data_IF_130480057391
#
_entry.id   IF_130480057391
#
_cell.length_a   1.000
_cell.length_b   1.000
_cell.length_c   1.000
_cell.angle_alpha   90.00
_cell.angle_beta   90.00
_cell.angle_gamma   90.00
#
_symmetry.space_group_name_H-M   'P 1'
#
loop_
_entity.id
_entity.type
_entity.pdbx_description
1 polymer ?
#
# COMPACT_ATOMS: atom_id res chain seq x y z
N UNK A 1 16.22 1.90 21.55
CA UNK A 1 15.70 2.29 23.18
C UNK A 1 16.88 3.18 23.54
N UNK A 2 16.37 4.30 24.22
CA UNK A 2 17.44 4.99 24.87
C UNK A 2 16.86 5.43 26.48
N UNK A 3 17.61 5.28 28.03
CA UNK A 3 17.07 4.74 28.79
C UNK A 3 18.34 6.06 29.50
N UNK A 4 17.49 7.26 30.33
CA UNK A 4 18.36 8.21 31.27
C UNK A 4 19.82 8.78 30.38
N UNK A 5 19.87 9.08 29.01
CA UNK A 5 20.86 9.24 28.36
C UNK A 5 20.23 10.50 27.12
N UNK A 6 19.49 10.56 26.84
CA UNK A 6 19.15 11.98 25.93
C UNK A 6 18.86 13.25 27.53
N UNK A 7 17.90 13.42 27.73
CA UNK A 7 18.02 14.29 29.09
C UNK A 7 19.61 15.01 29.33
N UNK A 8 21.11 14.10 29.64
CA UNK A 8 22.11 14.27 29.34
C UNK A 8 22.71 15.04 28.68
N UNK A 9 21.92 15.42 27.57
CA UNK A 9 23.00 15.77 26.26
C UNK A 9 22.38 17.49 26.11
N UNK A 10 23.75 18.34 25.53
CA UNK A 10 23.35 19.72 25.51
C UNK A 10 21.99 20.33 24.59
N UNK A 11 21.44 19.45 23.89
CA UNK A 11 20.14 19.85 23.18
C UNK A 11 19.85 18.25 22.68
N UNK A 12 18.21 18.75 23.31
CA UNK A 12 17.69 17.54 23.32
C UNK A 12 16.84 17.14 21.72
N UNK A 13 16.68 18.15 20.80
CA UNK A 13 16.30 18.62 19.42
C UNK A 13 17.72 17.90 18.10
N UNK A 14 18.75 18.06 19.19
CA UNK A 14 19.55 17.37 18.21
C UNK A 14 19.93 16.11 18.17
N UNK A 15 19.81 15.53 19.44
CA UNK A 15 20.02 14.35 19.76
C UNK A 15 18.73 13.67 19.16
N UNK A 16 17.55 14.10 19.59
CA UNK A 16 16.57 13.46 18.69
C UNK A 16 16.45 13.35 17.35
N UNK A 17 16.86 14.64 16.83
CA UNK A 17 16.81 14.50 15.13
C UNK A 17 17.87 13.45 14.58
N UNK A 18 19.07 13.23 15.40
CA UNK A 18 19.88 12.28 15.11
C UNK A 18 19.48 10.77 15.35
N UNK A 19 18.66 10.59 16.27
CA UNK A 19 17.83 9.23 16.30
C UNK A 19 16.69 9.16 15.56
N UNK A 20 16.39 9.57 15.10
CA UNK A 20 15.26 9.49 13.83
C UNK A 20 15.80 9.21 12.61
N UNK A 21 16.80 9.84 12.25
CA UNK A 21 17.64 9.40 11.47
C UNK A 21 17.83 7.84 11.07
N UNK A 22 18.50 7.26 12.39
CA UNK A 22 19.03 5.79 12.57
C UNK A 22 17.82 4.86 12.75
N UNK A 23 16.33 5.08 13.23
CA UNK A 23 15.08 4.52 13.14
C UNK A 23 14.59 4.02 11.38
N UNK A 24 14.05 3.28 11.01
CA UNK A 24 12.96 3.13 10.04
C UNK A 24 11.86 3.47 10.12
N UNK A 25 11.68 4.34 9.27
CA UNK A 25 10.15 4.60 9.13
C UNK A 25 9.12 4.40 10.42
N UNK A 26 9.14 2.97 9.91
CA UNK A 26 8.10 2.18 10.46
C UNK A 26 8.72 1.73 12.13
N UNK A 27 9.61 2.31 12.29
CA UNK A 27 10.54 2.34 13.77
C UNK A 27 9.56 2.40 14.72
N UNK A 28 10.12 1.57 15.90
CA UNK A 28 9.46 2.28 17.05
C UNK A 28 11.09 3.06 18.39
N UNK A 29 10.58 3.64 19.01
CA UNK A 29 11.29 4.54 19.87
C UNK A 29 10.73 4.25 21.27
N UNK A 30 11.50 3.46 22.38
CA UNK A 30 11.19 3.62 23.52
C UNK A 30 12.49 4.64 23.73
N UNK A 31 11.59 5.64 24.61
CA UNK A 31 12.53 6.72 25.81
C UNK A 31 12.11 6.63 27.30
N UNK A 32 13.39 6.13 27.88
CA UNK A 32 13.33 6.04 29.20
C UNK A 32 13.60 7.26 29.65
N UNK A 33 12.90 8.34 30.52
CA UNK A 33 14.14 9.18 30.86
C UNK A 33 13.18 9.62 32.12
N UNK A 34 13.94 10.51 33.30
CA UNK A 34 14.08 11.35 34.15
C UNK A 34 12.80 12.39 33.98
N UNK A 35 11.95 12.11 35.56
CA UNK A 35 10.67 12.95 35.32
C UNK A 35 10.36 12.96 36.89
N UNK A 36 11.47 13.56 37.68
CA UNK A 36 11.36 13.40 39.18
C UNK A 36 10.65 14.17 40.09
N UNK A 37 9.92 14.81 40.97
CA UNK A 37 9.29 15.74 41.34
C UNK A 37 10.13 15.96 42.29
N UNK A 38 10.84 15.76 43.35
CA UNK A 38 12.09 16.02 44.33
C UNK A 38 13.04 15.72 43.65
N UNK A 39 14.08 17.26 44.10
CA UNK A 39 15.33 17.75 43.47
C UNK A 39 16.27 16.86 44.13
N UNK A 40 16.32 15.69 44.60
CA UNK A 40 17.25 14.74 45.78
C UNK A 40 18.77 14.24 44.60
N UNK A 41 18.04 14.03 43.13
CA UNK A 41 18.97 13.48 41.86
C UNK A 41 20.10 14.95 42.04
N UNK A 42 19.67 16.09 42.25
CA UNK A 42 20.40 17.26 41.55
C UNK A 42 21.32 17.16 42.84
N UNK A 43 21.08 16.99 44.25
CA UNK A 43 22.39 16.78 44.89
C UNK A 43 23.45 15.92 44.97
N UNK A 44 22.92 15.03 44.62
CA UNK A 44 23.79 13.62 43.96
C UNK A 44 24.38 13.87 42.68
N UNK A 45 23.83 14.12 41.88
CA UNK A 45 25.02 14.30 40.55
C UNK A 45 25.05 15.62 40.05
N UNK A 46 24.78 17.03 40.50
CA UNK A 46 24.48 18.14 40.60
C UNK A 46 26.13 18.55 40.39
N UNK A 47 27.34 18.22 41.24
CA UNK A 47 28.70 18.16 41.22
C UNK A 47 28.77 17.56 40.16
N UNK A 48 28.77 16.78 39.03
CA UNK A 48 28.91 16.68 37.55
C UNK A 48 28.49 17.50 36.74
N UNK A 49 29.90 18.06 35.97
CA UNK A 49 29.60 19.21 34.93
C UNK A 49 28.93 19.01 33.51
N UNK A 50 28.63 17.65 33.42
CA UNK A 50 27.60 16.72 32.52
C UNK A 50 26.19 17.09 32.82
N UNK A 51 25.94 16.88 34.04
CA UNK A 51 24.47 16.98 34.51
C UNK A 51 23.68 18.50 35.15
N UNK A 52 24.24 19.31 34.10
CA UNK A 52 24.00 20.92 33.65
C UNK A 52 24.57 21.08 32.06
N UNK A 53 24.65 20.32 31.03
CA UNK A 53 24.66 20.49 29.95
C UNK A 53 23.51 20.92 28.92
N UNK A 54 22.39 21.02 29.16
CA UNK A 54 21.07 21.56 29.15
C UNK A 54 20.75 23.19 29.36
N UNK A 55 21.79 23.49 29.61
CA UNK A 55 21.87 25.38 30.19
C UNK A 55 21.11 26.10 29.03
N UNK A 56 22.03 25.79 28.24
CA UNK A 56 21.38 27.05 26.63
C UNK A 56 19.80 26.36 26.23
N UNK A 57 20.07 24.94 26.38
CA UNK A 57 18.36 24.58 26.03
C UNK A 57 17.57 24.76 26.92
N UNK A 58 17.49 25.65 27.53
CA UNK A 58 16.25 25.84 28.67
C UNK A 58 16.29 25.11 30.04
N UNK A 59 17.29 24.60 30.52
CA UNK A 59 16.92 23.43 30.65
C UNK A 59 18.29 23.57 32.24
N UNK A 60 18.50 25.08 32.67
CA UNK A 60 19.32 25.39 33.84
C UNK A 60 19.15 24.77 35.08
N UNK A 61 18.04 24.84 35.51
CA UNK A 61 17.64 24.69 36.73
C UNK A 61 17.70 22.85 37.16
N UNK A 62 17.42 22.07 36.06
CA UNK A 62 17.97 20.65 36.53
C UNK A 62 17.70 20.12 34.45
N UNK A 63 18.52 18.58 34.56
CA UNK A 63 18.75 18.23 33.15
C UNK A 63 17.34 17.71 32.67
N UNK A 64 16.40 17.50 33.72
CA UNK A 64 14.92 16.29 32.47
C UNK A 64 14.11 17.31 33.06
N UNK A 65 12.62 16.75 31.97
CA UNK A 65 11.84 17.58 31.75
C UNK A 65 10.41 16.55 31.34
N UNK A 66 9.32 17.54 31.78
CA UNK A 66 8.34 16.90 32.42
C UNK A 66 7.76 16.17 30.82
N UNK A 67 6.81 15.13 30.86
CA UNK A 67 6.38 14.17 29.82
C UNK A 67 5.23 15.05 28.86
N UNK A 68 5.34 15.92 29.13
CA UNK A 68 4.52 17.31 28.08
C UNK A 68 5.27 17.83 26.98
N UNK A 69 6.74 18.38 27.79
CA UNK A 69 7.98 18.65 26.89
C UNK A 69 8.25 17.90 26.36
N UNK A 70 8.04 16.68 26.64
CA UNK A 70 9.21 15.39 25.31
C UNK A 70 8.10 14.92 24.36
N UNK A 71 7.20 15.36 24.29
CA UNK A 71 5.91 15.28 23.80
C UNK A 71 6.39 16.15 22.74
N UNK A 72 6.29 17.39 23.06
CA UNK A 72 6.48 18.42 22.04
C UNK A 72 8.02 18.81 21.34
N UNK A 73 9.17 18.25 21.54
CA UNK A 73 10.49 17.96 21.15
C UNK A 73 10.24 16.28 20.10
N UNK A 74 9.88 15.16 20.68
CA UNK A 74 9.63 14.46 19.51
C UNK A 74 8.87 15.10 18.34
N UNK A 75 8.22 15.80 18.67
CA UNK A 75 7.11 16.42 17.26
C UNK A 75 8.03 17.11 16.58
N UNK A 76 8.80 17.98 17.10
CA UNK A 76 9.83 19.09 16.39
C UNK A 76 10.88 18.29 15.71
N UNK A 77 10.85 17.07 16.10
CA UNK A 77 11.99 16.72 15.35
C UNK A 77 11.68 14.94 14.53
N UNK A 78 10.56 15.31 14.00
CA UNK A 78 9.62 14.36 13.24
C UNK A 78 9.48 13.02 13.57
N UNK A 79 9.04 13.31 14.95
CA UNK A 79 8.04 12.07 15.73
C UNK A 79 6.74 12.28 15.41
N UNK A 80 5.85 11.37 15.54
CA UNK A 80 4.52 11.73 16.27
C UNK A 80 4.36 12.19 17.57
N UNK A 81 3.14 12.74 18.04
CA UNK A 81 2.46 12.87 19.06
C UNK A 81 2.86 11.30 19.95
N UNK A 82 3.65 11.13 21.18
CA UNK A 82 3.80 9.47 21.62
C UNK A 82 2.62 8.78 22.07
N UNK A 83 2.36 7.57 21.25
CA UNK A 83 1.09 6.47 21.81
C UNK A 83 0.71 6.66 23.27
N UNK A 84 2.11 6.70 23.83
CA UNK A 84 1.87 6.70 25.61
C UNK A 84 3.14 7.16 26.17
N UNK A 85 2.86 7.33 27.51
CA UNK A 85 3.75 8.41 28.18
C UNK A 85 3.57 7.76 29.83
N UNK A 86 4.10 6.90 30.50
CA UNK A 86 3.55 6.10 31.45
C UNK A 86 4.72 6.65 32.68
N UNK A 87 4.68 6.64 33.86
CA UNK A 87 5.08 6.90 34.81
C UNK A 87 5.47 5.90 35.74
N UNK A 88 6.40 5.62 36.15
CA UNK A 88 7.08 4.55 36.44
C UNK A 88 6.52 4.08 38.67
N UNK A 89 5.68 5.52 38.48
CA UNK A 89 4.90 5.65 39.84
C UNK A 89 3.70 6.15 40.44
N UNK A 90 2.70 6.59 41.05
CA UNK A 90 2.17 7.87 41.12
C UNK A 90 2.57 9.33 41.37
N UNK A 91 1.99 9.91 40.88
CA UNK A 91 2.78 11.44 41.63
C UNK A 91 1.94 11.56 42.87
N UNK A 92 3.03 12.20 43.71
CA UNK A 92 4.51 12.34 43.54
C UNK A 92 5.79 11.75 43.35
N UNK A 93 5.46 10.51 43.69
CA UNK A 93 6.43 9.30 43.88
C UNK A 93 7.55 8.86 42.64
N UNK A 94 7.02 9.28 40.91
CA UNK A 94 7.75 8.99 39.98
C UNK A 94 9.02 9.41 40.35
N UNK A 95 9.86 8.54 39.67
CA UNK A 95 11.09 8.58 39.07
C UNK A 95 11.38 8.89 37.93
N UNK A 96 10.97 7.99 36.54
CA UNK A 96 11.14 8.18 35.56
C UNK A 96 9.74 7.90 34.97
N UNK A 97 9.52 8.35 33.55
CA UNK A 97 9.06 8.17 32.55
C UNK A 97 9.15 7.29 31.55
N UNK A 98 8.56 6.35 30.94
CA UNK A 98 8.61 5.21 29.52
C UNK A 98 7.74 5.74 28.72
N UNK A 99 8.03 6.24 27.79
CA UNK A 99 7.53 7.09 26.45
C UNK A 99 7.61 6.77 25.21
N UNK A 100 6.62 6.15 24.65
CA UNK A 100 6.67 5.36 23.06
C UNK A 100 6.72 6.41 22.03
N UNK A 101 7.46 6.36 21.28
CA UNK A 101 7.37 7.19 19.97
C UNK A 101 7.44 6.28 18.56
N UNK A 102 6.92 6.89 17.72
CA UNK A 102 7.11 6.43 16.14
C UNK A 102 7.13 7.70 15.23
N UNK A 103 8.37 7.75 14.44
CA UNK A 103 8.57 8.60 13.29
C UNK A 103 7.67 9.23 12.57
N UNK A 104 7.20 10.20 12.08
CA UNK A 104 6.24 10.85 11.27
C UNK A 104 6.93 10.16 9.76
N UNK A 105 6.04 9.36 8.93
CA UNK A 105 6.16 9.18 7.59
C UNK A 105 5.57 9.97 6.86
N UNK A 106 6.64 10.75 5.83
CA UNK A 106 6.36 11.86 5.07
C UNK A 106 5.59 11.18 3.93
N UNK A 107 4.45 11.07 3.35
CA UNK A 107 3.30 10.80 3.15
C UNK A 107 2.98 12.18 2.08
N UNK A 108 3.42 12.97 2.20
CA UNK A 108 3.21 14.45 1.57
C UNK A 108 3.49 14.46 -0.21
N UNK A 109 4.02 13.26 -0.65
CA UNK A 109 4.02 13.69 -2.31
C UNK A 109 3.08 12.90 -2.58
N UNK A 110 2.50 11.68 -1.79
CA UNK A 110 1.29 10.97 -2.25
C UNK A 110 0.39 11.48 -2.20
N UNK A 111 0.03 12.55 -1.18
CA UNK A 111 -1.23 13.25 -0.76
C UNK A 111 -1.21 14.66 -1.47
N UNK A 112 0.03 14.70 -1.47
CA UNK A 112 -0.04 16.00 -2.41
C UNK A 112 -0.92 15.80 -3.69
N UNK A 113 -0.40 14.80 -4.49
CA UNK A 113 -0.84 14.66 -5.83
C UNK A 113 -2.61 14.27 -5.89
N UNK A 114 -2.64 13.44 -4.82
CA UNK A 114 -4.34 12.95 -4.60
C UNK A 114 -4.88 14.63 -4.27
N UNK A 115 -4.72 15.29 -3.22
CA UNK A 115 -5.31 16.71 -2.89
C UNK A 115 -4.98 17.81 -4.23
N UNK A 116 -4.03 17.34 -5.00
CA UNK A 116 -3.79 18.40 -6.47
C UNK A 116 -4.96 17.57 -7.73
N UNK A 117 -5.58 16.67 -7.40
CA UNK A 117 -6.83 16.04 -7.85
C UNK A 117 -7.99 16.28 -7.33
N UNK A 118 -8.15 16.92 -6.34
CA UNK A 118 -9.37 17.52 -5.68
C UNK A 118 -9.93 16.73 -4.87
N UNK A 119 -9.12 15.78 -4.51
CA UNK A 119 -9.87 14.68 -3.21
C UNK A 119 -9.20 15.54 -1.85
N UNK A 120 -10.54 15.00 -0.80
CA UNK A 120 -9.62 15.20 0.56
C UNK A 120 -9.44 13.70 0.98
N UNK A 121 -8.09 14.07 1.40
CA UNK A 121 -7.39 13.06 1.56
C UNK A 121 -7.01 12.57 3.51
N UNK A 122 -7.50 11.58 4.11
CA UNK A 122 -7.18 11.29 5.27
C UNK A 122 -6.48 10.45 5.25
N UNK A 123 -5.26 10.24 5.97
CA UNK A 123 -3.98 8.94 6.38
C UNK A 123 -4.50 8.40 7.53
N UNK A 124 -4.47 7.04 7.75
CA UNK A 124 -4.77 6.43 8.71
C UNK A 124 -3.75 5.25 8.86
N UNK A 125 -3.64 5.01 10.04
CA UNK A 125 -2.36 4.20 10.27
C UNK A 125 -3.31 2.39 10.15
N UNK A 126 -3.06 1.50 10.10
CA UNK A 126 -3.50 0.46 10.24
C UNK A 126 -3.88 -0.11 11.65
N UNK A 127 -5.08 -0.49 11.75
CA UNK A 127 -5.98 -0.62 13.00
C UNK A 127 -6.90 0.58 13.22
N UNK A 128 -6.09 1.77 12.83
CA UNK A 128 -7.17 2.97 13.36
C UNK A 128 -8.71 2.59 12.76
N UNK A 129 -9.97 3.24 13.16
CA UNK A 129 -11.36 3.21 12.46
C UNK A 129 -11.09 3.94 11.33
N UNK A 130 -11.64 3.75 10.42
CA UNK A 130 -12.07 4.20 9.19
C UNK A 130 -13.46 4.96 8.98
N UNK A 131 -13.39 6.47 8.61
CA UNK A 131 -14.74 7.32 8.55
C UNK A 131 -15.64 6.57 7.75
N UNK A 132 -16.83 6.88 8.20
CA UNK A 132 -17.73 6.42 7.03
C UNK A 132 -18.08 6.74 5.51
N UNK A 133 -18.19 6.01 4.65
CA UNK A 133 -18.28 6.36 3.64
C UNK A 133 -17.27 6.88 2.26
N UNK A 134 -15.69 6.75 3.12
CA UNK A 134 -14.56 6.62 2.34
C UNK A 134 -13.93 5.66 1.76
N UNK A 135 -14.09 5.84 0.56
CA UNK A 135 -13.11 4.76 -0.10
C UNK A 135 -11.41 4.35 0.16
N UNK A 136 -10.70 3.44 0.00
CA UNK A 136 -9.75 3.27 0.37
C UNK A 136 -8.98 3.24 -0.53
N UNK A 137 -7.22 3.97 -0.27
CA UNK A 137 -6.09 3.42 -0.65
C UNK A 137 -5.53 2.48 0.22
N UNK A 138 -5.20 1.30 -0.09
CA UNK A 138 -3.72 0.58 1.01
C UNK A 138 -2.90 0.53 0.23
N UNK A 139 -1.69 1.13 1.03
CA UNK A 139 -0.37 1.32 0.78
C UNK A 139 0.38 -0.02 1.67
N UNK A 140 -0.03 -0.66 2.11
CA UNK A 140 0.37 -1.98 3.31
C UNK A 140 1.88 -2.61 3.05
N UNK A 141 1.27 -2.42 1.67
CA UNK A 141 2.60 -3.60 0.97
C UNK A 141 3.92 -2.56 0.24
N UNK A 142 3.63 -1.06 1.23
CA UNK A 142 5.03 -0.44 0.12
C UNK A 142 6.51 -0.62 0.71
N UNK A 143 6.36 -1.22 1.79
CA UNK A 143 7.81 -1.81 2.67
C UNK A 143 8.29 -3.36 2.36
N UNK A 144 7.01 -3.82 2.35
CA UNK A 144 7.58 -5.43 2.63
C UNK A 144 6.12 -5.98 2.19
N UNK A 145 6.35 -7.44 1.94
CA UNK A 145 4.64 -7.98 1.55
C UNK A 145 4.09 -8.52 3.00
N UNK A 146 2.77 -7.63 3.02
CA UNK A 146 1.87 -7.69 4.32
C UNK A 146 1.49 -8.59 4.91
N UNK A 147 1.05 -9.55 3.80
CA UNK A 147 0.85 -10.69 4.45
C UNK A 147 1.50 -11.94 4.99
N UNK A 148 2.97 -11.78 4.25
CA UNK A 148 3.83 -12.41 4.96
C UNK A 148 3.78 -12.78 6.50
N UNK A 149 3.86 -14.12 7.31
CA UNK A 149 3.85 -14.32 8.35
C UNK A 149 2.81 -13.18 9.44
N UNK A 150 2.02 -13.92 8.71
CA UNK A 150 0.56 -12.74 9.01
C UNK A 150 0.17 -13.79 10.72
N UNK A 151 0.32 -12.83 11.22
CA UNK A 151 -0.32 -13.36 12.78
C UNK A 151 -1.45 -13.02 13.11
N UNK A 152 -1.87 -13.79 14.35
CA UNK A 152 -3.81 -13.75 14.63
C UNK A 152 -3.95 -12.03 15.32
N UNK A 153 -3.35 -11.10 15.69
CA UNK A 153 -3.71 -10.13 16.23
C UNK A 153 -3.86 -9.24 14.51
N UNK A 154 -2.60 -9.01 13.40
CA UNK A 154 -2.97 -8.87 11.79
C UNK A 154 -4.51 -9.02 11.01
N UNK A 155 -4.24 -10.63 11.23
CA UNK A 155 -5.22 -10.69 10.91
C UNK A 155 -6.76 -10.51 11.28
N UNK A 156 -6.73 -10.14 12.65
CA UNK A 156 -8.13 -9.81 13.06
C UNK A 156 -8.43 -8.38 12.62
N UNK A 157 -7.30 -7.37 12.57
CA UNK A 157 -6.91 -6.09 12.03
C UNK A 157 -7.71 -5.76 10.95
N UNK A 158 -6.98 -6.79 10.14
CA UNK A 158 -7.25 -6.71 8.44
C UNK A 158 -8.88 -7.21 8.28
N UNK A 159 -9.69 -8.02 9.01
CA UNK A 159 -10.92 -8.74 9.23
C UNK A 159 -12.18 -7.43 9.89
N UNK A 160 -11.74 -6.75 10.90
CA UNK A 160 -12.12 -5.64 11.22
C UNK A 160 -12.11 -4.55 9.65
N UNK A 161 -11.03 -3.89 9.34
CA UNK A 161 -10.95 -3.17 8.27
C UNK A 161 -11.59 -3.45 7.25
N UNK A 162 -12.15 -4.91 6.63
CA UNK A 162 -12.95 -5.05 5.54
C UNK A 162 -14.24 -4.63 5.80
N UNK A 163 -14.22 -5.02 7.40
CA UNK A 163 -16.41 -5.54 7.50
C UNK A 163 -16.46 -4.16 7.57
N UNK A 164 -15.55 -2.64 8.14
CA UNK A 164 -15.65 -1.05 8.45
C UNK A 164 -15.94 -0.63 6.98
N UNK A 165 -15.76 -1.16 6.12
CA UNK A 165 -15.90 -0.77 4.67
C UNK A 165 -17.04 -0.29 4.32
N UNK A 166 -18.15 -0.87 4.50
CA UNK A 166 -19.74 -0.26 4.82
C UNK A 166 -20.20 0.19 3.26
N UNK A 167 -19.61 -0.73 2.15
CA UNK A 167 -19.90 -0.56 0.84
C UNK A 167 -19.25 0.40 -0.07
N UNK A 168 -17.86 0.65 0.69
CA UNK A 168 -17.14 1.59 0.09
C UNK A 168 -16.03 0.39 -0.51
N UNK A 169 -14.94 1.14 -1.63
CA UNK A 169 -13.95 -0.03 -2.36
C UNK A 169 -12.85 0.11 -1.55
N UNK A 170 -12.00 -0.76 -1.62
CA UNK A 170 -10.57 -0.63 -1.39
C UNK A 170 -9.61 -1.05 -2.76
N UNK A 171 -8.41 0.31 -2.80
CA UNK A 171 -8.04 -0.77 -3.55
C UNK A 171 -6.58 -0.59 -2.95
N UNK A 172 -6.00 -1.70 -3.15
CA UNK A 172 -4.30 -2.38 -2.59
C UNK A 172 -3.45 -2.12 -3.64
N UNK A 173 -2.63 -1.55 -2.94
CA UNK A 173 -1.37 -0.97 -3.74
C UNK A 173 -0.31 -1.95 -3.21
N UNK A 174 0.15 -2.89 -4.43
CA UNK A 174 1.51 -3.81 -4.01
C UNK A 174 2.48 -3.77 -5.14
N UNK A 175 3.40 -4.95 -4.24
CA UNK A 175 4.53 -5.01 -5.89
C UNK A 175 4.16 -5.87 -6.59
N UNK A 176 4.82 -5.98 -7.56
CA UNK A 176 4.69 -6.33 -9.46
C UNK A 176 4.89 -7.87 -8.70
N UNK A 177 4.12 -8.82 -9.26
CA UNK A 177 4.05 -10.24 -8.48
C UNK A 177 3.48 -11.03 -10.21
N UNK A 178 2.29 -10.42 -10.86
CA UNK A 178 1.73 -10.96 -12.05
C UNK A 178 2.83 -10.66 -13.24
N UNK A 179 3.35 -9.53 -13.21
CA UNK A 179 4.04 -9.39 -14.30
C UNK A 179 5.52 -8.43 -13.42
N UNK A 180 6.26 -9.16 -14.39
CA UNK A 180 8.23 -8.80 -13.99
C UNK A 180 8.22 -8.96 -12.62
N UNK A 181 7.99 -10.20 -12.34
CA UNK A 181 7.85 -10.52 -10.82
C UNK A 181 9.05 -10.76 -10.13
N UNK A 182 9.47 -9.93 -8.89
CA UNK A 182 10.82 -10.16 -8.52
C UNK A 182 11.22 -10.61 -7.32
N UNK A 183 9.81 -10.69 -6.34
CA UNK A 183 9.28 -10.99 -4.70
C UNK A 183 7.95 -11.42 -5.27
N UNK A 184 7.83 -13.09 -5.06
CA UNK A 184 6.73 -13.49 -5.64
C UNK A 184 5.43 -13.64 -4.18
N UNK A 185 6.39 -13.49 -3.25
CA UNK A 185 6.04 -13.26 -1.53
C UNK A 185 4.68 -11.90 -1.77
N UNK A 186 4.65 -11.00 -2.48
CA UNK A 186 3.74 -10.06 -2.71
C UNK A 186 2.55 -10.40 -3.61
N UNK A 187 2.59 -11.53 -4.29
CA UNK A 187 1.16 -12.08 -5.02
C UNK A 187 -0.10 -12.79 -4.02
N UNK A 188 0.45 -12.72 -2.58
CA UNK A 188 -0.74 -13.60 -1.51
C UNK A 188 -2.24 -12.77 -1.41
N UNK A 189 -1.73 -11.41 -2.31
CA UNK A 189 -2.93 -9.90 -1.94
C UNK A 189 -4.05 -10.72 -2.87
N UNK A 190 -3.51 -11.31 -4.23
CA UNK A 190 -4.23 -11.12 -5.49
C UNK A 190 -5.35 -12.29 -4.98
N UNK A 191 -4.62 -13.49 -4.50
CA UNK A 191 -5.88 -14.41 -4.32
C UNK A 191 -7.00 -13.74 -3.39
N UNK A 192 -6.33 -13.51 -1.85
CA UNK A 192 -7.49 -12.84 -0.96
C UNK A 192 -8.36 -11.91 -1.51
N UNK A 193 -7.96 -10.93 -2.14
CA UNK A 193 -8.48 -10.07 -2.88
C UNK A 193 -9.70 -10.97 -3.63
N UNK A 194 -9.35 -11.54 -4.65
CA UNK A 194 -10.37 -12.69 -5.62
C UNK A 194 -11.24 -13.05 -4.69
N UNK A 195 -10.93 -13.81 -2.89
CA UNK A 195 -11.73 -14.06 -2.32
C UNK A 195 -12.78 -13.58 -1.44
N UNK A 196 -12.11 -12.37 -1.00
CA UNK A 196 -12.94 -11.20 -0.51
C UNK A 196 -13.96 -10.94 -1.42
N UNK A 197 -13.65 -10.57 -2.65
CA UNK A 197 -14.93 -10.02 -3.86
C UNK A 197 -15.85 -10.94 -3.59
N UNK A 198 -15.79 -12.31 -4.28
CA UNK A 198 -16.37 -13.61 -4.34
C UNK A 198 -16.90 -14.01 -3.05
N UNK A 199 -16.85 -13.80 -1.54
CA UNK A 199 -17.45 -14.12 -0.63
C UNK A 199 -18.30 -13.31 0.02
N UNK A 200 -18.05 -11.76 -0.18
CA UNK A 200 -18.15 -10.94 0.85
C UNK A 200 -18.45 -9.62 -0.12
N UNK A 201 -18.52 -9.80 -1.13
CA UNK A 201 -19.32 -9.03 -1.87
C UNK A 201 -18.48 -7.29 -2.28
N UNK A 202 -17.12 -7.42 -1.35
CA UNK A 202 -16.45 -6.29 -1.27
C UNK A 202 -15.90 -5.71 -2.14
N UNK A 203 -15.72 -4.41 -2.75
CA UNK A 203 -15.10 -3.94 -3.91
C UNK A 203 -13.72 -4.11 -3.33
N UNK A 204 -12.70 -4.77 -3.76
CA UNK A 204 -11.96 -4.97 -3.39
C UNK A 204 -10.87 -5.43 -4.54
N UNK A 205 -10.02 -4.05 -5.63
CA UNK A 205 -9.65 -3.95 -6.44
C UNK A 205 -7.66 -4.27 -6.06
N UNK A 206 -6.98 -4.69 -6.69
CA UNK A 206 -5.44 -4.23 -6.75
C UNK A 206 -4.62 -3.76 -7.33
N UNK A 207 -3.73 -3.33 -7.31
CA UNK A 207 -3.15 -2.35 -8.21
C UNK A 207 -0.88 -2.75 -7.88
N UNK A 208 -0.71 -3.28 -9.05
CA UNK A 208 0.60 -3.79 -8.93
C UNK A 208 1.44 -2.72 -9.12
N UNK A 209 2.71 -2.03 -8.21
CA UNK A 209 2.92 -1.16 -9.00
C UNK A 209 4.87 -1.49 -9.39
N UNK A 210 5.79 -1.05 -9.95
CA UNK A 210 7.00 -1.33 -10.11
C UNK A 210 7.74 0.04 -9.43
N UNK A 211 7.15 1.10 -9.43
CA UNK A 211 8.06 2.12 -8.62
C UNK A 211 6.78 3.31 -8.13
N UNK A 212 6.35 2.75 -7.23
CA UNK A 212 4.79 3.92 -6.00
C UNK A 212 5.80 5.24 -6.65
N UNK A 213 6.71 6.16 -6.19
CA UNK A 213 6.85 7.26 -6.32
C UNK A 213 7.40 8.07 -7.79
N UNK A 214 7.41 7.21 -8.77
CA UNK A 214 6.86 7.86 -10.17
C UNK A 214 5.73 7.41 -11.00
N UNK A 215 4.86 6.52 -10.24
CA UNK A 215 3.60 6.09 -10.94
C UNK A 215 2.61 6.75 -10.02
N UNK A 216 2.61 7.80 -8.92
CA UNK A 216 1.67 8.22 -8.30
C UNK A 216 0.22 8.79 -9.10
N UNK A 217 0.53 9.32 -9.92
CA UNK A 217 -0.32 10.30 -11.37
C UNK A 217 -1.18 8.74 -11.67
N UNK A 218 -0.60 8.17 -12.22
CA UNK A 218 -1.23 6.37 -13.34
C UNK A 218 -2.11 5.50 -12.04
N UNK A 219 -1.55 5.86 -10.94
CA UNK A 219 -2.40 4.99 -9.47
C UNK A 219 -3.65 5.65 -9.42
N UNK A 220 -3.35 7.46 -9.34
CA UNK A 220 -4.94 7.85 -9.23
C UNK A 220 -5.79 7.79 -10.76
N UNK A 221 -5.35 7.58 -11.37
CA UNK A 221 -6.24 7.58 -12.72
C UNK A 221 -6.78 6.25 -12.83
N UNK A 222 -6.08 5.27 -12.43
CA UNK A 222 -6.49 3.74 -11.80
C UNK A 222 -7.56 3.93 -10.65
N UNK A 223 -7.13 4.56 -9.77
CA UNK A 223 -8.23 5.07 -8.54
C UNK A 223 -9.82 5.73 -9.07
N UNK A 224 -9.77 6.69 -9.63
CA UNK A 224 -10.84 7.68 -10.43
C UNK A 224 -11.64 6.05 -11.54
N UNK A 225 -10.80 5.35 -12.33
CA UNK A 225 -11.42 4.27 -12.61
C UNK A 225 -12.10 3.42 -11.89
N UNK A 226 -11.44 2.83 -11.29
CA UNK A 226 -12.15 2.04 -9.99
C UNK A 226 -13.00 2.67 -9.65
N UNK A 227 -13.16 4.32 -8.86
CA UNK A 227 -14.82 4.57 -8.54
C UNK A 227 -15.48 4.68 -9.44
N UNK A 228 -15.34 4.82 -10.36
CA UNK A 228 -16.35 5.11 -12.03
C UNK A 228 -16.91 4.01 -11.89
N UNK A 229 -16.53 2.79 -11.67
CA UNK A 229 -17.62 1.28 -11.70
C UNK A 229 -18.82 1.29 -11.52
N UNK A 230 -19.45 2.04 -10.42
CA UNK A 230 -20.53 1.65 -9.99
C UNK A 230 -21.66 2.25 -11.06
N UNK A 231 -21.46 3.08 -12.05
CA UNK A 231 -21.77 4.34 -13.34
C UNK A 231 -22.65 2.95 -14.07
N UNK A 232 -21.85 2.38 -14.91
CA UNK A 232 -22.08 1.17 -15.91
C UNK A 232 -22.63 -0.58 -15.70
N UNK A 233 -23.55 -0.52 -15.40
CA UNK A 233 -24.27 -1.69 -14.91
C UNK A 233 -23.69 -3.31 -15.99
N UNK A 234 -23.06 -2.39 -17.32
CA UNK A 234 -23.40 -3.49 -18.41
C UNK A 234 -21.93 -4.42 -18.71
N UNK A 235 -21.56 -3.65 -18.02
CA UNK A 235 -19.69 -4.01 -18.10
C UNK A 235 -18.94 -4.65 -16.77
N UNK A 236 -17.96 -5.85 -16.76
CA UNK A 236 -17.30 -6.47 -15.97
C UNK A 236 -16.37 -5.64 -15.37
N UNK A 237 -16.54 -5.58 -13.70
CA UNK A 237 -15.62 -4.48 -13.33
C UNK A 237 -14.18 -4.84 -12.95
N UNK A 238 -13.61 -3.97 -13.77
CA UNK A 238 -12.15 -4.29 -13.43
C UNK A 238 -11.39 -4.40 -12.31
N UNK A 239 -10.84 -5.32 -11.57
CA UNK A 239 -10.24 -5.23 -10.01
C UNK A 239 -8.78 -5.63 -9.97
N UNK A 240 -7.93 -5.75 -10.85
CA UNK A 240 -6.68 -5.96 -10.74
C UNK A 240 -5.93 -5.18 -11.87
N UNK A 241 -5.45 -4.62 -11.61
CA UNK A 241 -4.14 -3.11 -12.69
C UNK A 241 -2.88 -3.48 -12.28
N UNK A 242 -2.15 -3.37 -13.43
CA UNK A 242 -0.41 -2.95 -12.97
C UNK A 242 0.08 -2.21 -13.47
N UNK A 243 0.69 -1.05 -12.72
CA UNK A 243 1.80 -0.10 -13.52
C UNK A 243 3.21 -0.66 -13.75
N UNK A 244 3.54 -0.69 -14.46
CA UNK A 244 4.60 -1.34 -15.16
C UNK A 244 5.18 -0.18 -16.40
N UNK A 245 6.62 0.49 -15.92
CA UNK A 245 7.13 1.36 -16.65
C UNK A 245 6.11 3.10 -16.92
N UNK A 246 5.82 3.13 -15.81
CA UNK A 246 4.70 4.16 -15.48
C UNK A 246 3.39 3.51 -16.83
N UNK A 247 3.05 3.16 -17.26
CA UNK A 247 2.16 2.53 -17.94
C UNK A 247 0.85 1.80 -17.20
N UNK A 248 -0.07 2.15 -17.44
CA UNK A 248 -1.39 1.11 -16.41
C UNK A 248 -1.60 0.05 -17.66
N UNK A 249 -1.00 -1.13 -17.04
CA UNK A 249 -1.66 -2.47 -17.67
C UNK A 249 -2.75 -3.30 -16.95
N UNK A 250 -3.81 -4.00 -17.82
CA UNK A 250 -4.95 -4.81 -17.44
C UNK A 250 -5.33 -6.37 -17.51
N UNK A 251 -4.28 -7.41 -16.57
CA UNK A 251 -4.29 -8.31 -17.03
C UNK A 251 -5.44 -8.98 -17.93
N UNK A 252 -4.53 -9.28 -19.54
CA UNK A 252 -5.55 -10.33 -20.41
C UNK A 252 -4.34 -11.37 -20.10
N UNK A 253 -4.64 -12.37 -20.16
CA UNK A 253 -4.18 -13.56 -20.09
C UNK A 253 -5.02 -14.37 -21.24
N UNK A 254 -4.24 -14.92 -22.20
CA UNK A 254 -3.98 -15.98 -23.37
C UNK A 254 -3.77 -17.14 -22.89
N UNK A 255 -4.34 -18.34 -23.64
CA UNK A 255 -3.84 -19.85 -23.33
C UNK A 255 -2.92 -19.66 -24.01
N UNK A 256 -1.81 -20.22 -23.44
CA UNK A 256 -0.69 -21.00 -24.56
C UNK A 256 -0.23 -22.24 -23.98
N UNK A 257 0.56 -22.55 -24.72
CA UNK A 257 1.40 -23.71 -24.07
C UNK A 257 3.13 -23.52 -24.45
N UNK A 258 3.69 -24.02 -23.77
CA UNK A 258 5.32 -24.13 -23.34
C UNK A 258 5.82 -25.28 -24.11
N UNK A 259 5.40 -26.08 -23.91
CA UNK A 259 6.05 -27.10 -25.08
C UNK A 259 4.58 -28.03 -25.29
N UNK A 260 4.54 -28.06 -26.91
CA UNK A 260 3.59 -28.56 -27.26
C UNK A 260 3.79 -30.16 -27.74
N UNK A 261 3.12 -31.17 -27.10
CA UNK A 261 3.07 -32.69 -27.49
C UNK A 261 2.78 -32.71 -25.25
N UNK A 262 2.61 -31.77 -24.96
CA UNK A 262 2.28 -31.67 -23.38
C UNK A 262 0.58 -30.86 -22.93
N UNK A 263 0.10 -31.21 -22.81
CA UNK A 263 -1.28 -30.90 -22.43
C UNK A 263 -1.10 -30.04 -21.04
N UNK A 264 -0.28 -30.99 -20.20
CA UNK A 264 0.06 -30.11 -19.04
C UNK A 264 0.88 -29.09 -19.00
N UNK A 265 1.37 -28.96 -20.38
CA UNK A 265 2.22 -27.37 -20.63
C UNK A 265 1.29 -26.67 -20.79
N UNK A 266 0.43 -26.67 -20.67
CA UNK A 266 -1.14 -25.50 -20.86
C UNK A 266 -1.14 -24.35 -19.80
N UNK A 267 -0.64 -23.26 -19.93
CA UNK A 267 -0.56 -21.92 -18.83
C UNK A 267 -1.31 -20.85 -19.58
N UNK A 268 -1.84 -20.11 -18.59
CA UNK A 268 -2.20 -19.13 -18.97
C UNK A 268 -1.08 -17.83 -19.12
N UNK A 269 -0.76 -17.04 -19.91
CA UNK A 269 0.07 -16.74 -20.34
C UNK A 269 -0.43 -15.00 -20.66
N UNK A 270 0.73 -13.77 -20.53
CA UNK A 270 0.17 -12.42 -20.01
C UNK A 270 0.16 -12.23 -22.12
N UNK A 271 -0.92 -11.23 -22.13
CA UNK A 271 -0.68 -11.30 -23.60
C UNK A 271 -0.64 -8.89 -23.81
N UNK A 272 0.59 -8.38 -24.43
CA UNK A 272 0.35 -6.99 -24.35
C UNK A 272 -0.99 -6.32 -25.77
N UNK A 273 -1.17 -5.61 -25.23
CA UNK A 273 -2.42 -4.82 -25.67
C UNK A 273 -1.89 -4.00 -27.49
N UNK A 274 -2.44 -4.42 -28.14
CA UNK A 274 -1.95 -4.27 -29.19
C UNK A 274 -2.81 -3.24 -29.82
N UNK A 275 -2.21 -1.90 -30.89
CA UNK A 275 -2.39 -1.16 -31.17
C UNK A 275 -3.28 -1.66 -32.26
N UNK A 276 -4.46 -1.10 -32.70
CA UNK A 276 -5.96 -1.37 -33.79
C UNK A 276 -5.11 -0.49 -35.14
N UNK A 277 -5.22 -1.47 -35.93
CA UNK A 277 -4.97 -1.25 -37.35
C UNK A 277 -6.26 -1.70 -38.14
N UNK A 278 -6.66 -0.42 -39.43
CA UNK A 278 -7.31 -0.70 -40.34
C UNK A 278 -8.88 -0.92 -39.89
N UNK A 279 -9.26 -2.44 -40.03
CA UNK A 279 -10.65 -2.64 -39.77
C UNK A 279 -10.80 -3.66 -38.34
N UNK A 280 -9.59 -4.02 -38.00
CA UNK A 280 -9.51 -4.33 -36.67
C UNK A 280 -10.47 -3.94 -35.31
N UNK A 281 -11.24 -5.00 -34.41
CA UNK A 281 -11.86 -5.09 -33.76
C UNK A 281 -10.98 -5.62 -32.50
N UNK A 282 -11.32 -4.95 -31.42
CA UNK A 282 -10.85 -5.44 -29.95
C UNK A 282 -12.17 -6.58 -29.04
N UNK A 283 -11.93 -7.70 -28.93
CA UNK A 283 -13.48 -7.87 -28.51
C UNK A 283 -13.19 -8.05 -27.02
N UNK A 284 -13.49 -7.70 -25.95
CA UNK A 284 -13.60 -8.46 -24.42
C UNK A 284 -14.30 -9.40 -24.48
N UNK A 285 -13.48 -10.66 -24.32
CA UNK A 285 -13.46 -12.50 -24.82
C UNK A 285 -14.33 -12.74 -23.37
N UNK A 286 -15.12 -13.28 -23.28
CA UNK A 286 -16.29 -13.79 -21.80
C UNK A 286 -15.95 -15.14 -21.81
N UNK A 287 -15.94 -15.63 -22.94
CA UNK A 287 -16.29 -16.97 -23.19
C UNK A 287 -15.51 -17.65 -24.67
N UNK A 288 -14.28 -18.14 -24.66
CA UNK A 288 -13.62 -18.79 -25.46
C UNK A 288 -13.83 -20.42 -25.81
N UNK A 289 -14.01 -21.18 -26.87
CA UNK A 289 -14.48 -22.40 -27.04
C UNK A 289 -12.85 -22.64 -27.48
N UNK A 290 -12.67 -24.07 -27.09
CA UNK A 290 -11.39 -24.77 -27.21
C UNK A 290 -12.16 -26.27 -28.82
N UNK A 291 -11.70 -26.11 -29.40
CA UNK A 291 -12.14 -26.91 -30.62
C UNK A 291 -10.99 -27.89 -30.89
N UNK A 292 -11.46 -29.02 -31.77
CA UNK A 292 -10.50 -30.36 -31.94
C UNK A 292 -9.21 -29.87 -31.95
N UNK A 293 -9.01 -28.94 -33.27
CA UNK A 293 -7.51 -28.54 -33.88
C UNK A 293 -6.65 -27.75 -32.70
N UNK A 294 -7.73 -26.88 -31.60
CA UNK A 294 -6.61 -26.18 -30.02
C UNK A 294 -6.22 -27.66 -29.53
N UNK A 295 -6.93 -28.97 -29.44
CA UNK A 295 -6.36 -29.80 -28.85
C UNK A 295 -5.14 -30.89 -29.53
N UNK A 296 -5.56 -30.71 -30.96
CA UNK A 296 -4.52 -31.49 -31.65
C UNK A 296 -3.03 -30.69 -31.44
N UNK A 297 -3.41 -29.13 -31.84
CA UNK A 297 -2.26 -28.15 -31.65
C UNK A 297 -1.15 -28.47 -30.04
N UNK A 298 -1.93 -28.54 -29.14
CA UNK A 298 -1.70 -29.08 -27.11
C UNK A 298 -0.60 -30.06 -28.21
N UNK A 299 -1.51 -31.26 -28.38
CA UNK A 299 -0.70 -32.20 -28.44
C UNK A 299 0.43 -32.32 -29.13
N UNK A 300 0.80 -31.35 -30.09
CA UNK A 300 1.84 -31.43 -30.67
C UNK A 300 1.55 -32.10 -32.39
N UNK A 301 0.21 -32.59 -32.71
CA UNK A 301 0.16 -33.34 -33.95
C UNK A 301 0.13 -32.19 -35.01
N UNK A 302 -0.59 -31.30 -34.79
CA UNK A 302 -0.54 -30.51 -35.64
C UNK A 302 0.37 -28.89 -35.55
N UNK A 303 1.27 -28.78 -36.55
CA UNK A 303 1.69 -27.10 -35.87
C UNK A 303 0.57 -26.02 -35.30
N UNK A 304 0.67 -25.44 -34.72
CA UNK A 304 0.08 -24.23 -34.42
C UNK A 304 0.61 -22.59 -35.37
N UNK A 305 0.29 -21.99 -35.48
CA UNK A 305 0.54 -20.54 -36.11
C UNK A 305 0.42 -19.55 -34.83
N UNK A 306 1.82 -19.55 -34.19
CA UNK A 306 2.31 -18.80 -32.89
C UNK A 306 1.65 -19.16 -31.08
N UNK A 307 1.46 -20.63 -31.76
CA UNK A 307 0.82 -20.99 -30.13
C UNK A 307 -0.33 -20.96 -29.72
N UNK A 308 -1.34 -20.07 -30.68
CA UNK A 308 -2.35 -19.37 -30.04
C UNK A 308 -3.73 -20.56 -30.14
N UNK A 309 -4.38 -20.24 -28.75
CA UNK A 309 -6.00 -21.43 -28.80
C UNK A 309 -6.74 -20.74 -28.61
N UNK A 310 -7.68 -21.33 -29.18
CA UNK A 310 -9.21 -20.51 -28.72
C UNK A 310 -9.67 -19.59 -29.83
N UNK A 311 -9.94 -19.96 -30.88
CA UNK A 311 -10.00 -19.04 -32.28
C UNK A 311 -11.42 -19.11 -32.54
N UNK A 312 -12.38 -19.00 -31.24
CA UNK A 312 -14.03 -19.58 -31.26
C UNK A 312 -13.91 -18.31 -29.71
N UNK A 313 -15.23 -17.51 -29.96
CA UNK A 313 -15.47 -17.06 -28.72
C UNK A 313 -16.61 -16.25 -28.74
N UNK A 314 -17.17 -15.65 -27.63
CA UNK A 314 -18.27 -14.47 -27.12
C UNK A 314 -17.59 -13.26 -26.45
N UNK A 315 -18.18 -11.95 -26.62
CA UNK A 315 -17.84 -10.95 -26.16
C UNK A 315 -18.19 -9.77 -26.26
N UNK A 316 -17.66 -8.83 -25.93
CA UNK A 316 -18.15 -7.36 -26.10
C UNK A 316 -16.80 -6.49 -27.00
N UNK A 317 -17.16 -5.81 -28.30
CA UNK A 317 -16.81 -4.92 -29.21
C UNK A 317 -16.36 -3.84 -28.10
N UNK A 318 -14.96 -3.77 -27.56
CA UNK A 318 -14.63 -2.55 -26.88
C UNK A 318 -13.65 -1.45 -27.14
N UNK A 319 -13.05 -1.56 -28.48
CA UNK A 319 -12.10 -1.04 -29.95
C UNK A 319 -12.27 -0.94 -30.94
N UNK A 320 -12.33 -0.56 -31.86
CA UNK A 320 -12.61 -0.20 -33.23
C UNK A 320 -11.45 0.37 -33.77
N UNK A 321 -10.49 -0.53 -34.65
CA UNK A 321 -10.09 0.10 -35.53
C UNK A 321 -10.44 0.85 -36.76
N UNK A 322 -9.35 2.46 -36.88
CA UNK A 322 -9.93 3.55 -37.52
C UNK A 322 -10.64 3.61 -38.83
N UNK A 323 -10.75 1.89 -39.61
CA UNK A 323 -11.67 1.93 -40.93
C UNK A 323 -12.82 0.89 -40.48
N UNK A 324 -13.07 0.63 -39.61
CA UNK A 324 -14.21 -0.21 -38.72
C UNK A 324 -15.65 0.63 -39.55
N UNK A 325 -16.83 0.13 -40.53
CA UNK A 325 -17.70 0.45 -40.46
C UNK A 325 -18.59 -0.51 -40.24
N UNK A 326 -20.15 0.14 -39.78
CA UNK A 326 -21.16 -0.56 -39.70
C UNK A 326 -21.55 -1.13 -38.13
N UNK A 327 -20.13 -1.61 -37.48
CA UNK A 327 -20.25 -1.45 -35.90
C UNK A 327 -19.55 -0.39 -35.13
N UNK A 328 -21.12 -0.53 -34.13
CA UNK A 328 -20.68 0.42 -33.04
C UNK A 328 -19.92 -0.14 -31.78
N UNK A 329 -18.97 0.46 -31.25
CA UNK A 329 -18.62 0.13 -30.18
C UNK A 329 -19.65 0.03 -28.64
N UNK A 330 -19.41 -0.99 -27.80
CA UNK A 330 -20.78 -0.82 -27.11
C UNK A 330 -20.65 0.65 -26.75
N UNK A 331 -21.73 1.31 -26.18
CA UNK A 331 -21.92 2.34 -26.15
C UNK A 331 -22.16 2.71 -24.44
N UNK A 332 -20.78 3.29 -24.19
CA UNK A 332 -20.84 3.56 -22.58
C UNK A 332 -19.56 4.59 -22.15
N UNK A 333 -18.70 5.05 -22.50
CA UNK A 333 -17.03 5.64 -22.54
C UNK A 333 -16.95 6.19 -23.66
N UNK A 334 -16.10 7.45 -23.51
CA UNK A 334 -15.28 8.99 -24.07
C UNK A 334 -14.07 7.98 -24.28
N UNK A 335 -13.33 8.33 -25.16
CA UNK A 335 -12.11 8.09 -25.30
C UNK A 335 -11.22 8.40 -25.17
N UNK A 336 -10.51 7.55 -24.22
CA UNK A 336 -9.09 7.19 -23.54
C UNK A 336 -7.93 7.93 -24.20
#
# INVERSE_FOLDING_TARGET
MATNVIHATASLNDSLSNVRKLLSPTGWFLLHELTPTSKWINYIFGTLAGWWYGDADGRSDEPYIGAERWARELQATGFRTPEAAVSDSDHPYQLNAMIVARPEVDISPKRCVLEGRGYLVHHLWFGEPLPDGQYVIALLDDEAPFFENMDNHRFNTIRNLIESLNGCGILWVTGLSQAKCQDPRFAQINSIARTIRNEMLVDFATCEVDNLEVSLEKLIDVYEKFQARQEDETLKLEFEYAIVDNTVKVGRMALQTSKPDRLAALHWAYEDTKTLKGDEVEIETYVTGLNFKDVLCAMGIVEAKDNEFGHEGAGIARRIGPEVQGLKRASGLRDV
#
